data_IF_249498065808
#
_entry.id   IF_249498065808
#
_cell.length_a   1.000
_cell.length_b   1.000
_cell.length_c   1.000
_cell.angle_alpha   90.00
_cell.angle_beta   90.00
_cell.angle_gamma   90.00
#
_symmetry.space_group_name_H-M   'P 1'
#
loop_
_entity.id
_entity.type
_entity.pdbx_description
1 polymer ?
#
# COMPACT_ATOMS: atom_id res chain seq x y z
N UNK A 1 -22.30 -41.02 -42.74
CA UNK A 1 -20.77 -40.63 -42.06
C UNK A 1 -20.11 -39.22 -41.83
N UNK A 2 -20.56 -38.86 -41.22
CA UNK A 2 -20.37 -37.13 -40.78
C UNK A 2 -19.10 -37.53 -40.05
N UNK A 3 -17.75 -36.78 -40.64
CA UNK A 3 -16.50 -36.89 -39.99
C UNK A 3 -16.59 -35.37 -39.29
N UNK A 4 -15.56 -36.23 -37.76
CA UNK A 4 -15.30 -35.39 -36.57
C UNK A 4 -13.92 -34.35 -37.13
N UNK A 5 -14.51 -33.15 -36.54
CA UNK A 5 -12.94 -32.04 -36.87
C UNK A 5 -12.24 -32.02 -35.55
N UNK A 6 -11.21 -31.95 -35.25
CA UNK A 6 -9.94 -32.25 -33.99
C UNK A 6 -10.16 -30.90 -33.51
N UNK A 7 -10.20 -30.44 -31.95
CA UNK A 7 -9.69 -29.91 -31.38
C UNK A 7 -8.61 -29.46 -31.08
N UNK A 8 -8.22 -28.42 -32.00
CA UNK A 8 -7.28 -27.47 -31.89
C UNK A 8 -6.34 -28.29 -29.86
N UNK A 9 -5.72 -28.74 -29.59
CA UNK A 9 -5.08 -28.09 -28.23
C UNK A 9 -4.79 -26.99 -27.59
N UNK A 10 -5.01 -26.95 -26.47
CA UNK A 10 -4.62 -25.62 -25.86
C UNK A 10 -2.94 -24.92 -25.83
N UNK A 11 -2.76 -24.26 -26.47
CA UNK A 11 -1.11 -23.64 -26.23
C UNK A 11 -0.43 -23.58 -24.77
N UNK A 12 0.07 -24.60 -24.62
CA UNK A 12 1.08 -24.55 -23.35
C UNK A 12 1.49 -23.26 -23.11
N UNK A 13 1.40 -22.29 -22.33
CA UNK A 13 2.26 -21.34 -22.05
C UNK A 13 3.68 -21.80 -21.86
N UNK A 14 4.97 -20.91 -23.06
CA UNK A 14 5.48 -21.06 -22.36
C UNK A 14 6.30 -20.88 -20.88
N UNK A 15 7.33 -21.81 -20.14
CA UNK A 15 7.70 -21.40 -18.70
C UNK A 15 8.06 -19.83 -18.94
N UNK A 16 7.79 -18.98 -18.56
CA UNK A 16 8.39 -17.65 -18.29
C UNK A 16 9.96 -17.98 -17.80
N UNK A 17 10.65 -17.86 -19.01
CA UNK A 17 12.24 -17.45 -19.00
C UNK A 17 12.75 -16.42 -17.77
N UNK A 18 13.28 -17.96 -16.36
CA UNK A 18 14.02 -17.21 -15.46
C UNK A 18 14.71 -16.06 -15.93
N UNK A 19 14.93 -14.89 -16.25
CA UNK A 19 15.74 -14.05 -16.47
C UNK A 19 16.40 -13.91 -15.47
N UNK A 20 18.18 -14.64 -15.79
CA UNK A 20 19.31 -14.53 -14.64
C UNK A 20 19.10 -13.20 -14.05
N UNK A 21 18.61 -13.35 -12.65
CA UNK A 21 18.95 -12.31 -11.80
C UNK A 21 20.28 -11.25 -12.05
N UNK A 22 19.77 -10.07 -12.35
CA UNK A 22 21.04 -9.05 -13.03
C UNK A 22 22.25 -9.35 -11.41
N UNK A 23 23.27 -9.24 -11.76
CA UNK A 23 24.43 -9.20 -11.18
C UNK A 23 24.26 -8.10 -9.96
N UNK A 24 23.80 -7.10 -10.08
CA UNK A 24 23.16 -5.81 -9.04
C UNK A 24 22.26 -6.67 -8.36
N UNK A 25 20.98 -7.09 -8.50
CA UNK A 25 20.19 -7.80 -7.77
C UNK A 25 20.29 -8.50 -6.60
N UNK A 26 21.15 -9.47 -7.32
CA UNK A 26 22.47 -10.83 -6.20
C UNK A 26 22.88 -10.72 -5.17
N UNK A 27 23.79 -8.94 -5.68
CA UNK A 27 24.54 -8.34 -4.05
C UNK A 27 23.54 -8.05 -3.60
N UNK A 28 22.06 -7.32 -4.23
CA UNK A 28 21.26 -6.20 -3.24
C UNK A 28 20.41 -7.78 -2.09
N UNK A 29 20.28 -8.92 -2.87
CA UNK A 29 19.82 -10.12 -2.16
C UNK A 29 20.73 -10.57 -1.33
N UNK A 30 22.14 -10.54 -1.12
CA UNK A 30 23.42 -11.00 -0.53
C UNK A 30 23.33 -10.09 0.75
N UNK A 31 23.33 -8.82 0.29
CA UNK A 31 23.40 -7.94 1.20
C UNK A 31 22.23 -7.79 2.55
N UNK A 32 20.71 -7.75 1.87
CA UNK A 32 19.66 -8.27 2.48
C UNK A 32 19.35 -9.30 3.68
N UNK A 33 19.96 -10.78 2.60
CA UNK A 33 20.33 -11.88 3.36
C UNK A 33 21.16 -11.53 4.71
N UNK A 34 22.81 -10.75 5.07
CA UNK A 34 23.50 -10.59 5.55
C UNK A 34 22.79 -10.02 6.94
N UNK A 35 21.62 -8.82 6.68
CA UNK A 35 20.99 -8.53 7.83
C UNK A 35 19.97 -9.04 8.56
N UNK A 36 18.97 -10.19 7.66
CA UNK A 36 18.00 -10.91 7.59
C UNK A 36 18.07 -12.19 7.15
N UNK A 37 18.75 -13.04 7.95
CA UNK A 37 19.28 -14.39 7.96
C UNK A 37 17.74 -15.29 7.50
N UNK A 38 16.52 -15.10 7.98
CA UNK A 38 15.21 -15.70 7.52
C UNK A 38 14.23 -15.37 6.03
N UNK A 39 15.27 -14.10 5.79
CA UNK A 39 14.69 -13.43 4.84
C UNK A 39 13.37 -12.48 5.20
N UNK A 40 12.59 -12.63 4.35
CA UNK A 40 10.79 -11.94 4.89
C UNK A 40 10.35 -12.33 5.53
N UNK A 41 10.59 -14.01 6.49
CA UNK A 41 10.45 -14.55 7.33
C UNK A 41 11.09 -13.99 8.37
N UNK A 42 12.17 -13.22 8.78
CA UNK A 42 12.97 -13.52 9.53
C UNK A 42 12.41 -12.56 10.85
N UNK A 43 12.43 -13.29 11.96
CA UNK A 43 11.56 -12.76 13.26
C UNK A 43 12.20 -10.99 13.36
N UNK A 44 13.44 -10.53 13.19
CA UNK A 44 13.84 -8.93 12.97
C UNK A 44 13.69 -8.26 12.31
N UNK A 45 13.75 -9.03 11.10
CA UNK A 45 12.41 -8.21 9.99
C UNK A 45 11.39 -7.84 9.87
N UNK A 46 10.76 -8.86 10.71
CA UNK A 46 9.34 -8.68 10.73
C UNK A 46 9.29 -7.45 11.77
N UNK A 47 9.74 -7.68 12.92
CA UNK A 47 9.62 -6.89 13.87
C UNK A 47 9.91 -5.12 13.71
N UNK A 48 10.83 -4.65 12.61
CA UNK A 48 11.69 -4.01 12.91
C UNK A 48 10.83 -3.45 11.51
N UNK A 49 10.22 -3.88 10.63
CA UNK A 49 9.60 -3.17 9.38
C UNK A 49 8.23 -3.79 9.07
N UNK A 50 8.22 -4.70 8.82
CA UNK A 50 6.78 -4.92 9.19
C UNK A 50 5.48 -4.75 10.34
N UNK A 51 5.94 -5.29 11.58
CA UNK A 51 4.95 -4.93 12.29
C UNK A 51 4.35 -3.71 12.63
N UNK A 52 4.94 -2.07 12.51
CA UNK A 52 4.90 -1.41 12.66
C UNK A 52 3.96 -0.58 11.34
N UNK A 53 3.66 -1.12 10.84
CA UNK A 53 3.21 -0.76 8.76
C UNK A 53 1.89 -1.86 9.21
N UNK A 54 2.03 -2.91 9.89
CA UNK A 54 0.75 -3.83 9.87
C UNK A 54 0.06 -3.20 11.09
N UNK A 55 0.04 -2.52 12.14
CA UNK A 55 -0.49 -1.79 13.22
C UNK A 55 -1.03 -0.61 12.70
N UNK A 56 -0.15 0.35 11.73
CA UNK A 56 -0.17 1.64 11.57
C UNK A 56 -1.62 1.15 10.35
N UNK A 57 -1.62 -0.11 9.72
CA UNK A 57 -3.08 -0.25 8.82
C UNK A 57 -3.99 -0.72 9.84
N UNK A 58 -4.31 -1.36 10.93
CA UNK A 58 -5.02 -1.57 11.54
C UNK A 58 -5.65 -0.36 12.58
N UNK A 59 -4.95 0.32 12.92
CA UNK A 59 -5.32 1.54 13.58
C UNK A 59 -6.25 2.42 12.75
N UNK A 60 -5.50 2.55 11.16
CA UNK A 60 -6.45 2.84 9.87
C UNK A 60 -7.56 2.50 9.56
N UNK A 61 -7.87 0.98 9.52
CA UNK A 61 -8.88 0.58 9.57
C UNK A 61 -10.52 1.14 10.79
N UNK A 62 -9.47 1.23 11.77
CA UNK A 62 -10.54 1.01 13.13
C UNK A 62 -10.71 2.56 12.62
N UNK A 63 -10.30 3.70 12.63
CA UNK A 63 -10.40 5.34 12.42
C UNK A 63 -10.75 5.73 11.33
N UNK A 64 -11.19 4.70 10.17
CA UNK A 64 -10.84 5.41 8.79
C UNK A 64 -11.42 4.35 7.71
N UNK A 65 -11.75 3.44 8.60
CA UNK A 65 -12.45 2.10 7.43
C UNK A 65 -13.36 2.41 6.09
N UNK A 66 -13.08 2.35 4.60
CA UNK A 66 -13.84 2.68 3.51
C UNK A 66 -15.22 2.96 3.53
N UNK A 67 -15.98 2.69 4.74
CA UNK A 67 -17.35 2.89 4.69
C UNK A 67 -17.41 4.27 5.60
N UNK A 68 -16.68 4.03 7.03
CA UNK A 68 -17.06 5.30 7.64
C UNK A 68 -15.70 6.59 6.77
N UNK A 69 -15.15 6.54 5.81
CA UNK A 69 -14.28 7.40 5.28
C UNK A 69 -15.60 8.12 4.09
N UNK A 70 -16.38 6.83 3.78
CA UNK A 70 -17.61 7.47 2.54
C UNK A 70 -18.43 8.02 3.31
N UNK A 71 -18.63 7.43 4.62
CA UNK A 71 -19.95 8.33 5.54
C UNK A 71 -19.28 9.86 5.54
N UNK A 72 -17.78 10.31 5.96
CA UNK A 72 -17.48 11.49 6.49
C UNK A 72 -17.62 12.51 5.17
N UNK A 73 -17.37 11.92 4.40
CA UNK A 73 -17.29 12.67 2.38
C UNK A 73 -18.42 13.05 2.35
N UNK A 74 -19.06 11.87 2.37
CA UNK A 74 -21.27 12.50 2.14
C UNK A 74 -21.44 13.55 3.25
N UNK A 75 -20.75 13.42 4.07
CA UNK A 75 -21.29 14.71 5.47
C UNK A 75 -20.91 15.75 5.07
N UNK A 76 -19.64 15.39 4.35
CA UNK A 76 -18.39 16.98 3.91
C UNK A 76 -17.50 17.72 5.33
N UNK A 77 -17.40 15.96 5.79
CA UNK A 77 -16.95 16.45 6.90
C UNK A 77 -15.19 15.91 6.75
N UNK A 78 -14.39 17.07 6.28
CA UNK A 78 -13.18 16.88 5.54
C UNK A 78 -12.61 16.86 6.33
N UNK A 79 -12.54 18.53 7.13
CA UNK A 79 -11.32 18.41 8.51
C UNK A 79 -11.53 17.22 9.33
N UNK A 80 -12.40 16.67 9.61
CA UNK A 80 -12.36 15.19 10.41
C UNK A 80 -11.41 14.10 9.73
N UNK A 81 -11.92 14.18 8.09
CA UNK A 81 -10.78 12.86 7.85
C UNK A 81 -9.64 13.15 7.77
N UNK A 82 -9.15 14.50 7.71
CA UNK A 82 -7.91 14.95 7.71
C UNK A 82 -6.89 15.00 8.97
N UNK A 83 -8.11 15.22 10.25
CA UNK A 83 -7.73 14.83 11.15
C UNK A 83 -7.26 13.35 11.81
N UNK A 84 -8.14 12.79 12.09
CA UNK A 84 -7.74 11.39 11.66
C UNK A 84 -6.99 10.68 10.81
N UNK A 85 -6.84 10.73 9.62
CA UNK A 85 -5.38 10.48 8.97
C UNK A 85 -4.19 10.88 9.58
N UNK A 86 -3.84 12.11 9.95
CA UNK A 86 -2.90 12.78 10.72
C UNK A 86 -2.86 12.33 11.79
N UNK A 87 -3.70 11.96 12.74
CA UNK A 87 -3.56 10.84 13.91
C UNK A 87 -2.99 10.08 14.09
N UNK A 88 -3.04 9.10 12.98
CA UNK A 88 -2.93 7.34 12.72
C UNK A 88 -1.15 8.17 12.43
N UNK A 89 -0.90 8.83 11.56
CA UNK A 89 0.28 9.08 11.34
C UNK A 89 0.98 9.32 12.55
N UNK A 90 0.32 10.04 13.35
CA UNK A 90 1.60 10.28 14.87
C UNK A 90 1.90 9.64 15.46
N UNK A 91 0.24 8.60 16.04
CA UNK A 91 0.55 7.85 16.82
C UNK A 91 1.23 6.20 16.79
N UNK A 92 1.68 6.27 15.02
CA UNK A 92 2.93 5.33 14.39
C UNK A 92 4.40 5.26 15.24
N UNK A 93 4.27 4.72 16.10
CA UNK A 93 5.93 4.67 16.23
C UNK A 93 6.44 4.76 15.24
N UNK A 94 6.28 4.37 14.36
CA UNK A 94 7.68 4.36 12.65
C UNK A 94 6.71 5.53 12.61
N UNK A 95 7.36 6.48 11.45
CA UNK A 95 6.48 7.72 10.52
C UNK A 95 6.57 7.12 9.12
N UNK A 96 5.30 6.73 8.70
CA UNK A 96 5.04 6.00 7.60
C UNK A 96 5.58 7.05 6.44
N UNK A 97 5.30 8.66 6.15
CA UNK A 97 5.69 9.60 5.58
C UNK A 97 6.92 10.16 6.28
N UNK A 98 8.37 11.07 5.61
CA UNK A 98 8.88 11.75 6.19
C UNK A 98 8.96 12.45 6.71
N UNK A 99 9.55 12.76 7.77
CA UNK A 99 9.14 14.15 8.98
C UNK A 99 9.10 15.51 7.88
N UNK A 100 9.52 15.37 7.11
CA UNK A 100 9.61 17.15 6.45
C UNK A 100 7.90 16.87 5.89
N UNK A 101 7.94 16.08 5.17
CA UNK A 101 6.22 15.51 4.39
C UNK A 101 4.73 16.04 5.60
N UNK A 102 5.16 15.19 6.64
CA UNK A 102 4.85 15.26 7.95
C UNK A 102 3.97 16.30 8.22
N UNK A 103 5.34 17.87 8.42
CA UNK A 103 5.18 18.62 8.14
C UNK A 103 3.86 19.64 7.60
N UNK A 104 4.83 19.28 6.15
CA UNK A 104 3.94 19.70 4.70
C UNK A 104 2.51 19.48 4.92
N UNK A 105 2.49 18.27 4.89
CA UNK A 105 0.49 17.87 5.06
C UNK A 105 0.16 18.13 6.61
N UNK A 106 -0.21 18.46 7.70
CA UNK A 106 -0.24 19.37 8.77
C UNK A 106 -0.37 20.91 8.40
N UNK A 107 0.35 20.79 7.73
CA UNK A 107 0.01 22.84 7.17
C UNK A 107 -1.13 22.62 5.70
N UNK A 108 -0.78 21.83 5.14
CA UNK A 108 -1.44 21.67 3.82
C UNK A 108 -3.31 21.45 4.46
N UNK A 109 -3.66 20.78 5.40
CA UNK A 109 -5.21 20.70 6.13
C UNK A 109 -5.49 21.39 6.94
N UNK A 110 -4.57 22.27 7.75
CA UNK A 110 -5.56 23.38 7.93
C UNK A 110 -6.44 24.30 7.33
N UNK A 111 -6.66 24.75 5.88
CA UNK A 111 -7.46 25.72 5.71
C UNK A 111 -8.64 24.15 4.97
N UNK A 112 -9.58 24.59 5.17
CA UNK A 112 -10.94 23.94 4.66
C UNK A 112 -10.82 23.42 3.42
N UNK A 113 -10.46 24.04 1.94
CA UNK A 113 -10.22 24.30 1.11
C UNK A 113 -9.23 22.82 0.75
N UNK A 114 -7.80 22.71 1.68
CA UNK A 114 -7.09 21.71 1.80
C UNK A 114 -7.48 20.57 2.61
N UNK A 115 -8.33 20.50 3.58
CA UNK A 115 -8.82 19.42 3.99
C UNK A 115 -9.78 18.46 3.48
N UNK A 116 -10.18 19.45 2.33
CA UNK A 116 -11.51 18.76 1.25
C UNK A 116 -10.65 17.87 0.37
N UNK A 117 -9.54 19.05 -0.93
CA UNK A 117 -8.60 18.11 -1.39
C UNK A 117 -7.73 16.63 -1.11
N UNK A 118 -6.96 17.15 0.64
CA UNK A 118 -6.49 15.88 0.55
C UNK A 118 -7.77 14.94 1.20
N UNK A 119 -8.75 15.06 1.70
CA UNK A 119 -9.71 14.20 1.59
C UNK A 119 -10.21 13.08 0.91
N UNK A 120 -10.69 14.17 -0.33
CA UNK A 120 -11.28 13.70 -1.28
C UNK A 120 -10.33 12.50 -2.47
N UNK A 121 -9.27 13.36 -2.72
CA UNK A 121 -7.87 12.78 -3.57
C UNK A 121 -7.42 11.68 -2.40
N UNK A 122 -7.27 11.84 -1.31
CA UNK A 122 -6.82 10.14 -0.09
C UNK A 122 -7.84 8.75 -0.63
N UNK A 123 -9.38 9.11 -0.99
CA UNK A 123 -10.24 8.13 -0.71
C UNK A 123 -10.23 8.12 -1.95
N UNK A 124 -9.65 9.02 -3.28
CA UNK A 124 -9.74 8.31 -4.55
C UNK A 124 -8.56 7.45 -4.70
N UNK A 125 -7.55 7.96 -4.26
CA UNK A 125 -6.03 7.09 -4.08
C UNK A 125 -6.43 5.83 -3.47
N UNK A 126 -7.41 5.49 -2.15
CA UNK A 126 -7.38 4.22 -1.41
C UNK A 126 -8.46 3.37 -2.51
N UNK A 127 -9.80 4.05 -2.81
CA UNK A 127 -10.66 3.25 -2.51
C UNK A 127 -11.21 3.55 -4.41
N UNK A 128 -10.91 4.22 -5.11
CA UNK A 128 -11.16 4.40 -6.27
C UNK A 128 -10.84 3.67 -7.28
N UNK A 129 -11.11 3.40 -8.81
CA UNK A 129 -11.56 3.09 -9.58
C UNK A 129 -10.05 2.33 -9.94
N UNK A 130 -9.03 2.59 -9.95
CA UNK A 130 -7.81 2.29 -9.82
C UNK A 130 -7.40 0.78 -9.62
N UNK A 131 -6.79 0.28 -10.74
CA UNK A 131 -6.00 -1.27 -10.52
C UNK A 131 -5.25 -1.57 -9.72
N UNK A 132 -4.98 -2.03 -8.63
CA UNK A 132 -4.18 -2.66 -8.09
C UNK A 132 -3.21 -3.08 -9.30
N UNK A 133 -1.85 -2.89 -9.28
CA UNK A 133 -1.32 -3.52 -10.48
C UNK A 133 -0.38 -5.15 -9.55
N UNK A 134 -1.44 -6.20 -10.52
CA UNK A 134 -1.16 -7.74 -10.00
C UNK A 134 0.51 -7.91 -10.08
N UNK A 135 1.64 -8.01 -8.92
CA UNK A 135 2.83 -8.29 -9.04
C UNK A 135 3.33 -9.92 -8.80
#
# INVERSE_FOLDING_TARGET
>A
MSASKPVAARGASKPARREGRTAGAERCRRKFLRFFPGGFSDETYIAWERDYKWETHERWEESLSREEFRRLLRGREFAEVAARAVRVEQRSRYSMIFSFEKMALRDAVKCEEGARAFAEGLYEFLHGAGQVERR
#
